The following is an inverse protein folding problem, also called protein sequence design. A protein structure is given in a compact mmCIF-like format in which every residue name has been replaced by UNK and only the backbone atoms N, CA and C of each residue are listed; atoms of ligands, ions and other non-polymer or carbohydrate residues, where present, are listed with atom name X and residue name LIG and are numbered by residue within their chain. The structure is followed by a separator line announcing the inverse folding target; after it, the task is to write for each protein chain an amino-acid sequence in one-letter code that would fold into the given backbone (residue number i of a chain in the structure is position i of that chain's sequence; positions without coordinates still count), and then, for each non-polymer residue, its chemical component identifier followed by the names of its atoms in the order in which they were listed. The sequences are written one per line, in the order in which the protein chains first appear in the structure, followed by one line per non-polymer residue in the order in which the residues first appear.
data_IF_003771283499
#
_entry.id   IF_003771283499
#
_cell.length_a   1.000
_cell.length_b   1.000
_cell.length_c   1.000
_cell.angle_alpha   90.00
_cell.angle_beta   90.00
_cell.angle_gamma   90.00
#
_symmetry.space_group_name_H-M   'P 1'
#
loop_
_entity.id
_entity.type
_entity.pdbx_description
1 polymer ?
#
# COMPACT_ATOMS: atom_id res chain seq x y z
N UNK A 1 9.08 -9.85 -20.20
CA UNK A 1 8.65 -8.30 -20.65
C UNK A 1 7.41 -8.25 -19.71
N UNK A 2 7.96 -7.48 -18.42
CA UNK A 2 6.82 -7.09 -17.52
C UNK A 2 5.47 -6.30 -18.25
N UNK A 3 4.11 -6.93 -18.10
CA UNK A 3 3.07 -5.86 -19.00
C UNK A 3 2.71 -4.67 -19.02
N UNK A 4 3.99 -4.06 -17.97
CA UNK A 4 4.18 -2.37 -17.47
C UNK A 4 5.10 -1.83 -17.63
N UNK A 5 5.93 -2.08 -18.17
CA UNK A 5 7.65 -1.16 -18.75
C UNK A 5 6.84 -0.26 -19.88
N UNK A 6 5.15 0.08 -20.29
CA UNK A 6 5.27 0.84 -21.00
C UNK A 6 3.91 1.98 -20.63
N UNK A 7 3.90 1.89 -19.19
CA UNK A 7 2.97 2.77 -18.22
C UNK A 7 3.08 4.25 -18.51
N UNK A 8 4.39 4.44 -18.45
CA UNK A 8 4.74 6.29 -18.22
C UNK A 8 4.25 6.79 -19.42
N UNK A 9 4.43 6.11 -20.56
CA UNK A 9 4.32 6.67 -22.11
C UNK A 9 2.68 6.97 -21.91
N UNK A 10 1.71 6.61 -21.09
CA UNK A 10 0.62 6.75 -21.33
C UNK A 10 -0.49 7.29 -20.65
N UNK A 11 0.19 7.97 -19.28
CA UNK A 11 -0.16 8.76 -18.88
C UNK A 11 -0.66 9.88 -18.89
N UNK A 12 -1.97 9.86 -19.83
CA UNK A 12 -2.51 11.37 -19.71
C UNK A 12 -2.39 12.16 -18.66
N UNK A 13 -2.46 13.30 -18.38
CA UNK A 13 -2.39 13.92 -17.34
C UNK A 13 -3.38 14.26 -16.75
N UNK A 14 -3.93 14.42 -15.77
CA UNK A 14 -5.43 14.27 -15.18
C UNK A 14 -5.30 16.23 -15.43
N UNK A 15 -6.83 16.18 -16.04
CA UNK A 15 -7.27 17.59 -16.17
C UNK A 15 -8.90 17.93 -15.35
N UNK A 16 -8.82 18.66 -15.03
CA UNK A 16 -10.08 19.53 -14.11
C UNK A 16 -11.09 19.28 -15.55
N UNK A 17 -12.37 19.58 -14.98
CA UNK A 17 -13.77 20.03 -15.58
C UNK A 17 -13.58 21.07 -16.41
N UNK A 18 -12.48 22.55 -16.57
CA UNK A 18 -12.11 23.00 -17.30
C UNK A 18 -11.03 22.54 -18.91
N UNK A 19 -10.18 21.59 -18.48
CA UNK A 19 -9.01 21.48 -19.32
C UNK A 19 -8.15 21.48 -18.93
N UNK A 20 -7.82 21.93 -17.63
CA UNK A 20 -6.78 22.83 -17.01
C UNK A 20 -5.55 21.35 -16.40
N UNK A 21 -4.18 21.74 -16.71
CA UNK A 21 -3.95 20.49 -15.53
C UNK A 21 -3.81 20.85 -14.50
N UNK A 22 -4.14 19.76 -13.16
CA UNK A 22 -4.33 19.96 -12.22
C UNK A 22 -2.62 20.29 -11.14
N UNK A 23 -2.57 21.56 -11.06
CA UNK A 23 -1.21 21.75 -10.12
C UNK A 23 -1.12 21.23 -8.97
N UNK A 24 -0.64 20.17 -8.16
CA UNK A 24 -0.26 19.54 -7.05
C UNK A 24 0.97 20.19 -6.50
N UNK A 25 0.36 21.05 -4.96
CA UNK A 25 1.68 21.68 -4.74
C UNK A 25 2.83 20.78 -3.76
N UNK A 26 2.78 19.71 -4.07
CA UNK A 26 3.86 18.84 -3.99
C UNK A 26 4.14 18.19 -4.95
N UNK A 27 5.57 17.41 -5.19
CA UNK A 27 6.12 16.66 -5.75
C UNK A 27 6.05 15.43 -5.35
N UNK A 28 5.72 14.77 -4.35
CA UNK A 28 5.72 13.60 -4.16
C UNK A 28 4.37 13.46 -3.27
N UNK A 29 4.26 11.78 -2.88
CA UNK A 29 3.31 11.44 -1.89
C UNK A 29 3.77 11.59 -0.20
N UNK A 30 5.02 11.09 -0.71
CA UNK A 30 6.15 11.19 1.01
C UNK A 30 6.47 12.77 1.57
N UNK A 31 6.30 14.11 0.56
CA UNK A 31 6.47 15.52 0.89
C UNK A 31 4.67 15.95 1.26
N UNK A 32 3.94 15.52 0.52
CA UNK A 32 2.77 15.67 0.70
C UNK A 32 2.54 15.02 2.19
N UNK A 33 2.72 13.31 2.34
CA UNK A 33 2.45 13.17 3.70
C UNK A 33 3.53 13.80 4.68
N UNK A 34 3.90 13.96 4.45
CA UNK A 34 5.13 14.49 5.73
C UNK A 34 4.57 16.16 6.38
N UNK A 35 3.93 16.90 4.87
CA UNK A 35 3.20 17.91 5.41
C UNK A 35 2.46 17.99 6.35
N UNK A 36 1.40 17.18 6.23
CA UNK A 36 0.33 16.97 7.21
C UNK A 36 0.36 16.18 8.54
N UNK A 37 1.67 15.12 8.51
CA UNK A 37 1.79 14.46 9.93
C UNK A 37 2.58 15.45 10.62
N UNK A 38 3.42 16.42 10.12
CA UNK A 38 4.01 17.16 11.04
C UNK A 38 3.66 18.71 11.04
N UNK A 39 2.26 18.88 10.63
CA UNK A 39 1.62 20.35 10.74
C UNK A 39 1.58 20.38 12.32
N UNK A 40 1.63 21.59 12.80
CA UNK A 40 1.23 21.76 13.98
C UNK A 40 0.39 22.02 14.32
N UNK A 41 -1.12 22.38 13.27
CA UNK A 41 -2.12 22.38 14.00
C UNK A 41 -2.98 20.76 13.82
N UNK A 42 -2.53 19.76 13.29
CA UNK A 42 -2.85 18.67 13.22
C UNK A 42 -2.27 17.52 13.83
N UNK A 43 -0.85 17.55 14.73
CA UNK A 43 0.21 16.73 14.82
C UNK A 43 -1.00 15.64 15.79
N UNK A 44 -1.87 16.59 16.63
CA UNK A 44 -2.23 15.61 18.05
C UNK A 44 -4.02 15.74 18.00
N UNK A 45 -4.35 15.87 16.17
CA UNK A 45 -5.49 15.58 16.28
C UNK A 45 -5.52 13.78 15.67
N UNK A 46 -7.27 13.64 16.05
CA UNK A 46 -6.96 12.14 15.19
C UNK A 46 -7.18 12.05 13.52
N UNK A 47 -6.64 11.30 13.16
CA UNK A 47 -6.86 10.68 11.95
C UNK A 47 -7.44 9.76 11.50
N UNK A 48 -7.23 8.65 11.98
CA UNK A 48 -8.12 7.51 12.02
C UNK A 48 -8.23 7.06 13.59
N UNK A 49 -9.35 6.26 13.30
CA UNK A 49 -10.04 5.18 14.33
C UNK A 49 -10.41 4.30 13.74
N UNK A 50 -9.73 3.00 13.96
CA UNK A 50 -10.78 1.76 13.88
C UNK A 50 -11.29 1.39 14.39
N UNK A 51 -12.18 0.56 14.14
CA UNK A 51 -13.40 -0.19 15.23
C UNK A 51 -13.87 -1.78 14.63
N UNK A 52 -13.45 -2.53 15.78
CA UNK A 52 -14.54 -3.88 15.33
C UNK A 52 -15.06 -4.35 16.70
N UNK A 53 -16.17 -4.46 16.43
CA UNK A 53 -16.77 -4.70 17.73
C UNK A 53 -16.79 -6.20 18.03
N UNK A 54 -16.53 -6.88 17.32
CA UNK A 54 -16.79 -8.16 17.43
C UNK A 54 -15.58 -8.42 17.61
N UNK A 55 -14.67 -8.26 17.22
CA UNK A 55 -13.16 -8.45 17.76
C UNK A 55 -12.69 -7.92 19.05
N UNK A 56 -13.59 -6.59 19.48
CA UNK A 56 -13.51 -5.66 20.37
C UNK A 56 -12.25 -4.66 20.47
N UNK A 57 -11.92 -4.86 19.51
CA UNK A 57 -10.97 -3.73 18.82
C UNK A 57 -11.22 -2.32 18.75
N UNK A 58 -10.57 -1.40 19.51
CA UNK A 58 -10.64 0.13 19.07
C UNK A 58 -8.75 0.30 19.36
N UNK A 59 -8.95 1.47 17.60
CA UNK A 59 -6.92 1.40 17.39
C UNK A 59 -7.27 2.81 17.38
N UNK A 60 -6.79 4.19 17.83
CA UNK A 60 -6.65 5.51 17.32
C UNK A 60 -5.51 5.81 17.10
N UNK A 61 -5.49 6.54 15.96
CA UNK A 61 -3.89 7.40 15.49
C UNK A 61 -3.84 8.73 15.45
N UNK A 62 -3.38 9.62 16.16
CA UNK A 62 -2.98 11.00 15.66
C UNK A 62 -2.65 10.93 14.56
N UNK A 63 -2.44 12.26 13.94
CA UNK A 63 -1.07 12.78 12.59
C UNK A 63 -0.22 12.24 13.10
N UNK A 64 0.37 12.45 14.03
CA UNK A 64 1.82 12.21 14.67
C UNK A 64 2.19 10.86 15.06
N UNK A 65 1.48 9.86 15.18
CA UNK A 65 1.34 8.45 15.58
C UNK A 65 1.24 7.35 14.31
N UNK A 66 0.30 8.00 13.42
CA UNK A 66 0.24 7.56 11.93
C UNK A 66 1.47 8.00 11.47
N UNK A 67 2.34 9.35 11.00
CA UNK A 67 3.60 9.09 10.70
C UNK A 67 4.14 8.15 11.37
N UNK A 68 4.80 8.17 12.24
CA UNK A 68 5.71 7.27 13.33
C UNK A 68 4.91 5.69 13.06
N UNK A 69 4.12 5.28 12.61
CA UNK A 69 3.50 4.09 12.46
C UNK A 69 3.49 3.45 11.34
N UNK A 70 3.76 4.73 9.99
CA UNK A 70 4.08 4.74 9.04
C UNK A 70 5.79 4.14 8.42
N UNK A 71 6.50 5.36 9.33
CA UNK A 71 7.63 5.27 9.22
C UNK A 71 8.08 3.70 9.84
N UNK A 72 7.82 3.16 10.57
CA UNK A 72 7.93 1.73 10.76
C UNK A 72 7.70 1.11 10.10
N UNK A 73 6.52 0.87 9.45
CA UNK A 73 6.53 -0.02 8.32
C UNK A 73 7.43 -0.33 6.79
N UNK A 74 7.04 1.52 6.10
CA UNK A 74 7.91 1.90 5.52
C UNK A 74 9.10 1.09 5.36
N UNK A 75 10.16 1.38 6.89
CA UNK A 75 11.18 0.68 7.04
C UNK A 75 11.69 -0.95 6.88
N UNK A 76 10.10 -1.63 7.34
CA UNK A 76 10.09 -2.92 7.17
C UNK A 76 9.75 -3.40 5.62
N UNK A 77 9.28 -2.97 4.89
CA UNK A 77 9.32 -2.66 3.30
C UNK A 77 10.48 -2.74 3.06
N UNK A 78 10.80 -1.80 2.83
CA UNK A 78 12.20 -1.17 2.96
C UNK A 78 13.91 -1.89 2.96
N UNK A 79 13.70 -1.76 4.49
CA UNK A 79 15.14 -2.95 4.90
C UNK A 79 15.29 -3.55 4.96
N UNK A 80 13.78 -4.16 5.26
CA UNK A 80 13.84 -6.00 5.73
C UNK A 80 13.00 -6.62 4.60
N UNK A 81 12.34 -6.41 3.96
CA UNK A 81 12.25 -6.96 2.78
C UNK A 81 12.57 -6.38 1.16
N UNK A 82 13.32 -5.86 1.33
CA UNK A 82 14.72 -5.21 0.06
C UNK A 82 13.64 -4.35 -0.51
N UNK A 83 12.36 -3.53 -0.52
CA UNK A 83 11.19 -3.37 -1.67
C UNK A 83 12.07 -1.89 -1.65
N UNK A 84 11.90 -1.47 -3.22
CA UNK A 84 12.19 -0.35 -3.30
C UNK A 84 11.60 0.69 -4.03
N UNK A 85 11.93 1.62 -4.88
CA UNK A 85 10.68 2.23 -5.83
C UNK A 85 10.65 1.21 -7.29
N UNK A 86 9.71 1.28 -7.52
CA UNK A 86 8.76 0.19 -8.86
C UNK A 86 8.57 -1.43 -8.51
N UNK A 87 8.89 -1.34 -6.95
CA UNK A 87 8.27 -2.62 -6.65
C UNK A 87 6.88 -2.63 -6.66
N UNK A 88 6.29 -4.04 -6.41
CA UNK A 88 4.72 -4.05 -5.93
C UNK A 88 4.21 -4.84 -4.84
N UNK A 89 3.52 -4.31 -3.74
CA UNK A 89 3.19 -4.70 -2.90
C UNK A 89 1.68 -5.87 -2.77
N UNK A 90 1.60 -6.62 -3.24
CA UNK A 90 0.19 -7.34 -2.24
C UNK A 90 -0.37 -7.04 -1.52
N UNK A 91 -1.97 -6.52 -1.20
CA UNK A 91 -2.63 -6.61 0.13
C UNK A 91 -3.87 -7.88 0.16
N UNK A 92 -3.84 -8.86 1.14
CA UNK A 92 -4.71 -9.22 1.35
C UNK A 92 -5.01 -9.09 2.51
N UNK A 93 -5.52 -7.95 3.00
CA UNK A 93 -6.07 -7.47 4.27
C UNK A 93 -7.62 -7.36 4.31
N UNK A 94 -7.80 -7.15 6.00
CA UNK A 94 -9.42 -6.65 5.70
C UNK A 94 -9.66 -5.09 5.23
N UNK A 95 -10.81 -4.51 5.96
CA UNK A 95 -11.07 -3.04 6.03
C UNK A 95 -10.49 -2.58 7.12
N UNK A 96 -9.45 -2.64 7.48
CA UNK A 96 -8.51 -2.46 9.04
C UNK A 96 -7.48 -1.29 8.63
N UNK A 97 -7.34 -0.99 9.76
CA UNK A 97 -5.94 0.47 10.04
C UNK A 97 -4.64 -0.13 9.21
N UNK A 98 -4.17 -1.78 9.37
CA UNK A 98 -2.91 -2.01 8.41
C UNK A 98 -3.67 -1.71 7.21
N UNK A 99 -4.58 -2.25 6.63
CA UNK A 99 -4.63 -1.51 4.84
C UNK A 99 -4.09 0.08 4.58
N UNK A 100 -4.48 0.63 5.37
CA UNK A 100 -4.26 2.42 5.50
C UNK A 100 -2.38 2.29 5.65
N UNK A 101 -2.16 1.49 6.88
CA UNK A 101 -0.58 1.58 7.12
C UNK A 101 -0.19 1.42 5.80
N UNK A 102 -0.21 0.47 5.23
CA UNK A 102 0.71 -0.40 4.13
C UNK A 102 0.46 0.55 3.31
N UNK A 103 -0.47 0.54 2.88
CA UNK A 103 -0.40 1.81 1.84
C UNK A 103 0.27 3.08 1.50
N UNK A 104 0.10 4.10 2.73
CA UNK A 104 0.80 5.05 3.08
C UNK A 104 2.42 4.58 3.11
N UNK A 105 2.90 3.63 3.71
CA UNK A 105 4.12 2.89 3.96
C UNK A 105 4.68 2.73 2.17
N UNK A 106 4.00 2.23 1.48
CA UNK A 106 4.35 1.85 0.23
C UNK A 106 4.30 3.04 -0.73
N UNK A 107 3.29 3.92 -0.55
CA UNK A 107 3.09 5.14 -1.70
C UNK A 107 4.39 5.72 -0.96
N UNK A 108 4.92 6.11 0.18
CA UNK A 108 6.15 6.99 0.62
C UNK A 108 7.43 6.76 -0.19
N UNK A 109 7.42 4.86 -0.27
CA UNK A 109 8.40 4.36 -1.31
C UNK A 109 8.14 4.23 -2.54
N UNK A 110 7.37 4.89 -2.85
CA UNK A 110 7.39 4.99 -4.68
C UNK A 110 7.05 3.23 -5.00
N UNK A 111 6.46 2.55 -3.95
CA UNK A 111 6.10 1.21 -4.43
C UNK A 111 4.62 0.82 -5.06
N UNK A 112 3.67 0.55 -6.10
CA UNK A 112 2.74 0.43 -5.90
C UNK A 112 1.99 -0.60 -5.32
N UNK A 113 0.60 -0.54 -4.64
CA UNK A 113 0.04 -1.66 -3.88
C UNK A 113 -1.25 -2.54 -5.00
N UNK A 114 -0.96 -3.67 -4.81
CA UNK A 114 -2.35 -4.25 -5.80
C UNK A 114 -3.60 -5.01 -4.55
N UNK A 115 -4.30 -4.44 -4.32
CA UNK A 115 -5.25 -4.66 -3.36
C UNK A 115 -6.28 -5.58 -4.03
N UNK A 116 -5.57 -6.80 -3.07
CA UNK A 116 -6.52 -8.78 -3.44
C UNK A 116 -7.47 -8.96 -1.97
N UNK A 117 -8.89 -9.08 -3.18
CA UNK A 117 -9.67 -9.42 -1.78
C UNK A 117 -9.37 -11.11 -1.09
N UNK A 118 -9.47 -11.20 0.08
CA UNK A 118 -9.08 -12.16 0.61
C UNK A 118 -9.73 -13.36 0.66
N UNK A 119 -11.02 -13.04 0.38
CA UNK A 119 -12.22 -14.29 -0.41
C UNK A 119 -12.16 -14.81 -1.91
N UNK A 120 -10.96 -14.10 -2.70
CA UNK A 120 -11.22 -14.45 -4.04
C UNK A 120 -10.77 -16.14 -3.95
N UNK A 121 -10.90 -16.51 -5.05
CA UNK A 121 -10.14 -18.44 -5.29
C UNK A 121 -8.80 -18.07 -5.18
N UNK A 122 -7.90 -19.44 -5.03
CA UNK A 122 -6.98 -18.98 -5.07
C UNK A 122 -6.39 -19.19 -6.40
N UNK A 123 -7.45 -19.71 -7.68
CA UNK A 123 -6.49 -19.45 -8.66
C UNK A 123 -6.63 -17.90 -9.32
N UNK A 124 -7.48 -16.84 -8.68
CA UNK A 124 -7.69 -15.57 -8.63
C UNK A 124 -6.76 -14.76 -8.46
N UNK A 125 -6.39 -15.13 -6.62
CA UNK A 125 -5.24 -14.39 -6.20
C UNK A 125 -3.63 -14.90 -6.91
N UNK A 126 -3.78 -16.52 -7.68
CA UNK A 126 -2.48 -16.58 -8.43
C UNK A 126 -2.03 -15.88 -9.69
N UNK A 127 -3.24 -15.70 -10.26
CA UNK A 127 -3.41 -14.89 -11.55
C UNK A 127 -2.71 -13.25 -11.47
N UNK A 128 -3.67 -12.72 -9.90
CA UNK A 128 -3.12 -11.20 -9.92
C UNK A 128 -1.66 -11.31 -9.35
N UNK A 129 -1.69 -12.24 -8.41
CA UNK A 129 0.00 -12.05 -8.03
C UNK A 129 1.19 -12.13 -9.05
N UNK A 130 1.14 -12.93 -9.94
CA UNK A 130 1.92 -13.38 -11.55
C UNK A 130 1.46 -12.31 -12.42
N UNK A 131 0.23 -11.86 -12.87
CA UNK A 131 0.44 -10.92 -13.88
C UNK A 131 0.80 -9.47 -13.59
N UNK A 132 0.53 -8.82 -12.10
CA UNK A 132 0.84 -7.70 -11.39
C UNK A 132 2.71 -8.14 -11.15
N UNK A 133 3.12 -9.13 -11.27
CA UNK A 133 4.87 -9.24 -10.91
C UNK A 133 5.02 -8.91 -9.40
N UNK A 134 4.14 -9.41 -8.68
CA UNK A 134 4.26 -8.78 -7.31
C UNK A 134 5.46 -9.27 -6.85
N UNK A 135 6.41 -8.06 -6.01
CA UNK A 135 7.41 -8.97 -5.20
C UNK A 135 6.91 -8.92 -3.78
N UNK A 136 5.98 -8.48 -3.37
CA UNK A 136 5.82 -8.89 -1.84
C UNK A 136 4.70 -9.10 -1.57
N UNK A 137 3.86 -9.92 -0.61
CA UNK A 137 2.41 -9.84 -0.16
C UNK A 137 2.69 -9.12 1.36
N UNK A 138 1.72 -8.46 1.69
CA UNK A 138 1.04 -8.19 3.42
C UNK A 138 -0.55 -8.69 3.24
N UNK A 139 -0.36 -9.58 3.81
CA UNK A 139 -1.44 -10.68 4.07
C UNK A 139 -2.20 -10.72 5.94
N UNK A 140 -3.35 -11.07 5.83
CA UNK A 140 -3.78 -11.33 7.28
C UNK A 140 -3.77 -12.93 7.66
N UNK A 141 -3.21 -13.07 8.64
CA UNK A 141 -2.24 -14.84 9.31
C UNK A 141 -3.27 -15.97 9.09
N UNK A 142 -4.52 -15.43 8.57
CA UNK A 142 -5.16 -16.84 7.90
C UNK A 142 -5.16 -17.03 7.01
N UNK A 143 -4.82 -16.46 5.80
CA UNK A 143 -4.65 -16.62 4.48
C UNK A 143 -2.98 -16.82 4.56
N UNK A 144 -1.86 -16.96 5.22
CA UNK A 144 -0.70 -16.76 5.01
C UNK A 144 -0.40 -18.09 4.44
N UNK A 145 -1.01 -19.60 4.92
CA UNK A 145 -0.39 -20.59 4.68
C UNK A 145 -0.58 -21.01 3.32
N UNK A 146 -1.79 -19.85 2.40
CA UNK A 146 -2.37 -19.73 0.90
C UNK A 146 -1.35 -19.21 0.01
N UNK A 147 -0.59 -18.08 0.58
CA UNK A 147 -0.05 -17.10 -0.32
C UNK A 147 1.65 -17.85 0.07
N UNK A 148 1.95 -18.47 0.96
CA UNK A 148 3.54 -19.13 0.92
C UNK A 148 3.43 -20.48 0.44
N UNK A 149 1.80 -21.08 -0.26
CA UNK A 149 2.36 -22.03 -1.01
C UNK A 149 1.94 -21.81 -2.14
N UNK A 150 1.32 -20.43 -2.72
CA UNK A 150 1.52 -19.81 -3.95
C UNK A 150 3.19 -19.13 -4.06
N UNK A 151 3.77 -18.67 -3.16
CA UNK A 151 5.17 -17.85 -3.40
C UNK A 151 6.51 -19.46 -4.24
N UNK A 152 5.69 -20.46 -3.74
CA UNK A 152 6.83 -21.32 -4.34
C UNK A 152 6.38 -21.68 -5.93
N UNK A 153 5.43 -20.98 -6.37
CA UNK A 153 5.43 -21.43 -7.77
C UNK A 153 5.60 -20.00 -8.34
N UNK A 154 5.58 -18.84 -7.91
CA UNK A 154 5.91 -17.51 -7.97
C UNK A 154 6.95 -16.80 -8.25
N UNK A 155 8.15 -16.67 -9.33
CA UNK A 155 9.37 -16.61 -8.70
C UNK A 155 9.46 -14.84 -8.18
N UNK A 156 8.96 -14.46 -8.94
CA UNK A 156 8.65 -12.63 -8.98
C UNK A 156 8.03 -12.71 -7.20
N UNK A 157 7.24 -13.49 -6.54
CA UNK A 157 6.91 -13.06 -5.11
C UNK A 157 7.91 -13.37 -4.28
N UNK A 158 8.81 -12.96 -3.53
CA UNK A 158 9.80 -12.70 -2.54
C UNK A 158 9.84 -12.48 -1.72
N UNK A 159 8.86 -12.82 -1.03
CA UNK A 159 8.66 -12.01 0.10
C UNK A 159 7.05 -11.85 0.63
N UNK A 160 6.74 -13.02 2.16
CA UNK A 160 5.44 -13.11 2.45
C UNK A 160 5.27 -12.88 3.97
N UNK A 161 4.40 -11.81 4.31
CA UNK A 161 4.40 -11.39 5.70
C UNK A 161 2.69 -11.25 6.04
N UNK A 162 3.19 -11.66 7.41
CA UNK A 162 1.53 -11.53 7.89
C UNK A 162 1.09 -10.77 9.19
N UNK A 163 0.18 -10.06 8.99
CA UNK A 163 -0.37 -9.71 10.37
C UNK A 163 -1.34 -10.72 11.29
N UNK A 164 -1.24 -10.59 12.32
CA UNK A 164 -1.95 -10.40 12.99
C UNK A 164 -3.02 -9.75 13.95
N UNK A 165 -3.69 -10.61 15.05
CA UNK A 165 -4.38 -9.22 15.96
C UNK A 165 -4.23 -8.46 16.64
N UNK A 166 -2.87 -8.42 16.58
CA UNK A 166 -2.30 -7.37 17.43
C UNK A 166 -1.63 -6.60 16.63
N UNK A 167 -1.96 -6.55 15.65
CA UNK A 167 -1.44 -5.66 14.04
C UNK A 167 0.19 -5.89 14.16
N UNK A 168 0.60 -4.18 14.09
CA UNK A 168 2.05 -4.18 13.88
C UNK A 168 3.08 -5.28 14.23
N UNK A 169 2.47 -5.35 15.71
CA UNK A 169 2.84 -5.96 17.04
C UNK A 169 3.14 -7.84 16.92
N UNK A 170 2.53 -8.01 15.56
CA UNK A 170 2.41 -9.53 15.23
C UNK A 170 2.45 -10.00 13.95
N UNK A 171 3.90 -9.63 13.26
CA UNK A 171 4.22 -9.73 12.14
C UNK A 171 4.77 -11.44 12.17
N UNK A 172 4.53 -11.86 11.28
CA UNK A 172 4.95 -13.06 10.93
C UNK A 172 5.90 -13.00 9.73
N UNK A 173 6.92 -13.23 9.08
CA UNK A 173 7.84 -13.42 7.54
C UNK A 173 8.26 -14.38 7.54
N UNK A 174 8.17 -15.07 6.32
CA UNK A 174 8.23 -16.18 6.03
C UNK A 174 9.64 -15.35 4.42
N UNK A 175 10.95 -15.52 4.71
CA UNK A 175 11.81 -15.90 4.23
C UNK A 175 12.46 -16.92 4.57
N UNK A 176 13.28 -17.47 3.52
CA UNK A 176 13.90 -18.84 3.19
C UNK A 176 13.81 -19.55 4.94
N UNK A 177 14.07 -18.37 5.84
CA UNK A 177 14.22 -19.32 7.43
C UNK A 177 13.38 -19.04 8.00
N UNK A 178 12.09 -18.68 7.59
CA UNK A 178 10.99 -18.49 8.57
C UNK A 178 11.39 -17.87 10.12
N UNK A 179 11.43 -16.35 9.81
CA UNK A 179 11.63 -15.99 11.26
C UNK A 179 10.31 -14.88 11.85
N UNK A 180 10.37 -14.74 13.10
CA UNK A 180 9.13 -14.09 13.36
C UNK A 180 9.78 -13.03 14.26
N UNK A 181 9.25 -11.09 13.44
CA UNK A 181 9.34 -10.41 14.28
C UNK A 181 8.79 -10.02 15.03
N UNK A 182 8.91 -9.93 16.42
CA UNK A 182 7.75 -9.71 17.65
C UNK A 182 7.88 -8.11 17.66
N UNK A 183 8.31 -7.36 17.05
CA UNK A 183 8.63 -5.40 17.16
C UNK A 183 8.93 -5.07 15.90
N UNK A 184 8.42 -4.24 15.53
CA UNK A 184 9.02 -3.24 14.85
C UNK A 184 10.21 -2.37 15.58
N UNK A 185 11.24 -2.32 14.55
CA UNK A 185 12.02 -1.04 15.11
C UNK A 185 11.76 0.32 15.26
N UNK A 186 12.72 1.23 16.22
CA UNK A 186 11.75 2.57 16.24
C UNK A 186 11.84 3.17 15.04
N UNK A 187 11.20 4.05 15.27
CA UNK A 187 10.71 4.90 13.94
C UNK A 187 12.17 5.49 13.46
N UNK A 188 12.81 5.44 12.04
CA UNK A 188 14.03 5.92 11.55
C UNK A 188 13.47 6.66 10.70
N UNK A 189 14.05 7.61 10.16
CA UNK A 189 13.47 8.89 8.76
C UNK A 189 13.71 7.35 7.43
N UNK A 190 12.92 6.74 6.49
CA UNK A 190 12.93 6.03 5.83
C UNK A 190 13.07 7.28 4.24
N UNK A 191 13.64 6.67 3.51
CA UNK A 191 14.42 7.19 2.03
C UNK A 191 12.92 7.16 1.68
N UNK A 192 12.29 8.95 1.21
CA UNK A 192 11.55 8.78 0.29
C UNK A 192 11.85 9.09 -1.06
N UNK A 193 11.26 8.63 -1.39
CA UNK A 193 11.65 7.91 -3.45
C UNK A 193 11.03 8.51 -4.28
N UNK A 194 9.40 8.44 -3.48
CA UNK A 194 8.38 8.40 -4.31
C UNK A 194 8.15 9.90 -5.24
N UNK A 195 7.53 9.51 -6.55
CA UNK A 195 6.89 10.68 -7.58
C UNK A 195 5.53 10.65 -7.71
N UNK A 196 5.32 11.67 -7.99
CA UNK A 196 4.00 12.03 -9.17
C UNK A 196 3.13 11.40 -9.90
N UNK A 197 4.42 10.59 -10.66
CA UNK A 197 3.57 9.98 -11.32
C UNK A 197 3.99 7.67 -11.19
N UNK A 198 4.62 7.79 -9.89
CA UNK A 198 4.22 6.47 -9.83
C UNK A 198 3.49 5.99 -9.65
N UNK A 199 2.86 4.04 -10.13
CA UNK A 199 2.23 3.82 -9.85
C UNK A 199 1.54 3.41 -8.47
N UNK A 200 0.65 4.14 -8.11
CA UNK A 200 0.15 3.84 -6.37
C UNK A 200 -0.63 2.53 -6.15
N UNK A 201 -1.48 2.37 -6.96
CA UNK A 201 -2.49 1.50 -6.98
C UNK A 201 -2.83 0.58 -8.72
N UNK A 202 -2.66 -0.70 -8.36
CA UNK A 202 -2.92 -1.44 -9.53
C UNK A 202 -4.09 -2.06 -9.00
N UNK A 203 -5.79 -1.84 -9.58
CA UNK A 203 -6.61 -2.53 -8.92
C UNK A 203 -7.42 -3.24 -10.13
N UNK A 204 -7.30 -4.65 -9.99
CA UNK A 204 -8.24 -5.45 -10.58
C UNK A 204 -9.68 -5.51 -10.71
N UNK A 205 -10.20 -5.77 -11.80
CA UNK A 205 -11.83 -5.76 -12.21
C UNK A 205 -12.29 -6.89 -12.67
N UNK A 206 -12.84 -7.45 -12.32
CA UNK A 206 -13.79 -8.35 -13.39
C UNK A 206 -13.77 -7.80 -15.08
N UNK A 207 -12.87 -8.04 -16.05
CA UNK A 207 -13.07 -8.00 -17.07
C UNK A 207 -14.28 -8.57 -17.89
N UNK A 208 -15.05 -7.67 -18.81
CA UNK A 208 -16.56 -8.44 -19.54
C UNK A 208 -15.52 -9.74 -20.87
N UNK A 209 -14.04 -10.00 -21.08
CA UNK A 209 -13.58 -10.73 -21.34
C UNK A 209 -13.15 -12.23 -20.94
N UNK A 210 -13.46 -12.43 -19.27
CA UNK A 210 -13.01 -13.48 -18.35
C UNK A 210 -11.78 -13.30 -17.44
N UNK A 211 -10.93 -12.51 -18.31
CA UNK A 211 -9.34 -12.43 -17.52
C UNK A 211 -9.91 -10.90 -16.71
N UNK A 212 -9.41 -10.99 -15.27
CA UNK A 212 -9.27 -9.67 -14.25
C UNK A 212 -8.29 -8.75 -15.08
N UNK A 213 -8.53 -7.48 -15.53
CA UNK A 213 -7.85 -6.55 -15.78
C UNK A 213 -7.52 -6.02 -15.16
N UNK A 214 -5.86 -5.14 -14.66
CA UNK A 214 -5.00 -4.31 -14.14
C UNK A 214 -5.22 -2.73 -14.17
N UNK A 215 -5.96 -2.42 -13.71
CA UNK A 215 -5.94 -0.26 -13.79
C UNK A 215 -5.22 -0.38 -12.81
N UNK A 216 -4.18 1.25 -12.85
CA UNK A 216 -2.99 1.60 -12.76
C UNK A 216 -3.83 2.96 -11.95
N UNK A 217 -3.61 3.12 -10.91
CA UNK A 217 -3.81 4.69 -10.86
C UNK A 217 -2.48 5.57 -10.04
N UNK A 218 -2.32 6.63 -10.59
CA UNK A 218 -0.61 7.33 -9.77
C UNK A 218 -0.72 7.76 -8.68
N UNK A 219 0.32 8.25 -8.08
CA UNK A 219 0.20 9.08 -6.85
C UNK A 219 -0.42 10.49 -7.57
N UNK A 220 0.05 10.99 -8.59
CA UNK A 220 -1.21 11.96 -9.01
C UNK A 220 -2.95 11.91 -8.68
N UNK A 221 -3.32 10.93 -9.69
CA UNK A 221 -4.20 10.62 -9.59
C UNK A 221 -5.29 10.57 -8.65
N UNK A 222 -4.25 10.40 -6.98
CA UNK A 222 -5.27 9.87 -5.92
C UNK A 222 -5.22 11.39 -5.34
N UNK A 223 -3.69 11.86 -5.27
CA UNK A 223 -3.92 13.57 -4.79
C UNK A 223 -4.89 14.14 -5.24
N UNK A 224 -5.24 14.07 -6.61
CA UNK A 224 -6.09 15.30 -7.35
C UNK A 224 -7.45 14.54 -7.01
N UNK A 225 -7.55 13.52 -6.99
CA UNK A 225 -9.28 13.35 -6.30
C UNK A 225 -9.30 13.22 -5.16
N UNK A 226 -8.64 13.64 -3.73
CA UNK A 226 -8.52 13.62 -2.39
C UNK A 226 -8.31 15.20 -2.57
N UNK A 227 -8.01 16.25 -3.17
CA UNK A 227 -7.92 17.50 -3.38
C UNK A 227 -9.97 17.91 -4.08
N UNK A 228 -9.70 17.72 -4.88
CA UNK A 228 -11.24 17.77 -5.60
C UNK A 228 -12.09 17.61 -4.33
N UNK A 229 -12.24 16.13 -3.85
CA UNK A 229 -13.41 16.01 -2.68
C UNK A 229 -13.23 16.80 -1.57
N UNK A 230 -11.73 17.06 -0.68
CA UNK A 230 -11.92 18.11 0.18
C UNK A 230 -12.52 19.60 -0.15
N UNK A 231 -12.09 20.32 -1.55
CA UNK A 231 -12.70 21.05 -2.08
C UNK A 231 -14.15 21.46 -1.37
N UNK A 232 -14.76 20.24 -2.21
CA UNK A 232 -16.76 19.75 -2.42
C UNK A 232 -17.20 19.68 -0.70
N UNK A 233 -15.95 19.10 -0.07
CA UNK A 233 -17.00 19.40 1.53
C UNK A 233 -16.55 20.15 2.19
N UNK A 234 -15.60 21.17 1.98
CA UNK A 234 -15.66 22.40 2.48
C UNK A 234 -14.60 22.38 3.53
#
# INVERSE_FOLDING_TARGET
MSPFTGASDRIEQARDASGSVAELPWVSFAEFFRARVYDPHLVTRNFLTYCDDERRIRRTYTYAELGATVDRLANVLHSTLGLTRGDRVATLLFNDDLTVLTYFAAWKLGIAVVPINIEESTERKRYILEHADVTAACCWRDVYPEITDLQTTLPALREVVAFGDRGLLDLTRQSAGGRRHDSLAPPRPCPSTSQLHDPALIVYTSGTTGQPKGVILTVANLLIDADAIAAWHG
#
